data_IF_310984369365
#
_entry.id   IF_310984369365
#
_cell.length_a   1.000
_cell.length_b   1.000
_cell.length_c   1.000
_cell.angle_alpha   90.00
_cell.angle_beta   90.00
_cell.angle_gamma   90.00
#
_symmetry.space_group_name_H-M   'P 1'
#
loop_
_entity.id
_entity.type
_entity.pdbx_description
1 polymer ?
#
# COMPACT_ATOMS: atom_id res chain seq x y z
N UNK A 1 -4.01 2.47 -48.45
CA UNK A 1 -2.92 1.78 -47.66
C UNK A 1 -2.04 2.75 -46.82
N UNK A 2 -2.39 3.14 -45.70
CA UNK A 2 -2.07 3.96 -44.22
C UNK A 2 -3.02 4.25 -43.52
N UNK A 3 -3.54 3.52 -43.21
CA UNK A 3 -4.75 3.74 -41.62
C UNK A 3 -4.67 2.11 -40.67
N UNK A 4 -4.10 1.12 -41.13
CA UNK A 4 -4.04 0.04 -40.34
C UNK A 4 -3.17 -0.47 -39.14
N UNK A 5 -1.81 0.86 -39.70
CA UNK A 5 -0.46 0.11 -38.52
C UNK A 5 -0.41 0.85 -37.16
N UNK A 6 -1.61 1.79 -36.72
CA UNK A 6 -1.81 2.47 -35.70
C UNK A 6 -2.66 2.21 -34.66
N UNK A 7 -3.27 0.41 -34.61
CA UNK A 7 -4.26 -0.21 -33.72
C UNK A 7 -3.48 -1.38 -33.06
N UNK A 8 -2.06 -1.48 -32.76
CA UNK A 8 -1.59 -2.87 -32.46
C UNK A 8 -0.38 -2.75 -31.36
N UNK A 9 -0.67 -1.26 -30.83
CA UNK A 9 0.79 -0.93 -29.67
C UNK A 9 0.33 -0.72 -28.79
N UNK A 10 -0.79 -1.16 -27.80
CA UNK A 10 -1.07 -1.13 -25.83
C UNK A 10 -1.67 -2.14 -25.77
N UNK A 11 -2.03 -3.02 -26.21
CA UNK A 11 -2.42 -4.55 -25.62
C UNK A 11 -0.76 -6.01 -25.39
N UNK A 12 -0.15 -5.23 -24.67
CA UNK A 12 0.78 -6.71 -24.07
C UNK A 12 1.37 -5.57 -22.51
N UNK A 13 1.25 -5.60 -21.82
CA UNK A 13 1.30 -7.15 -21.06
C UNK A 13 0.54 -7.35 -19.48
N UNK A 14 -0.74 -8.47 -19.93
CA UNK A 14 -1.45 -9.17 -18.73
C UNK A 14 -0.30 -10.38 -19.04
N UNK A 15 0.71 -10.54 -18.26
CA UNK A 15 1.11 -12.13 -18.08
C UNK A 15 0.67 -12.65 -16.70
N UNK A 16 -0.40 -13.26 -17.29
CA UNK A 16 -0.88 -14.84 -16.61
C UNK A 16 0.55 -15.43 -15.94
N UNK A 17 1.54 -15.91 -15.52
CA UNK A 17 2.15 -16.74 -15.45
C UNK A 17 2.68 -16.82 -13.59
N UNK A 18 1.81 -17.63 -12.81
CA UNK A 18 2.63 -18.08 -12.03
C UNK A 18 3.67 -19.02 -12.40
N UNK A 19 5.12 -18.72 -12.23
CA UNK A 19 6.31 -19.74 -12.20
C UNK A 19 7.22 -19.50 -11.12
N UNK A 20 7.23 -20.56 -10.33
CA UNK A 20 8.92 -20.48 -9.24
C UNK A 20 10.41 -20.37 -9.95
N UNK A 21 10.61 -19.29 -10.43
CA UNK A 21 12.17 -19.23 -11.02
C UNK A 21 12.84 -19.03 -9.93
N UNK A 22 13.54 -19.67 -9.16
CA UNK A 22 14.74 -19.48 -8.81
C UNK A 22 15.80 -18.78 -9.14
N UNK A 23 16.02 -17.95 -9.05
CA UNK A 23 17.67 -17.61 -9.78
C UNK A 23 18.55 -16.63 -8.75
N UNK A 24 19.64 -16.94 -8.78
CA UNK A 24 20.58 -16.08 -7.98
C UNK A 24 20.95 -15.03 -8.19
N UNK A 25 21.02 -13.71 -7.01
CA UNK A 25 22.15 -12.78 -7.05
C UNK A 25 22.23 -12.01 -8.04
N UNK A 26 21.44 -11.09 -8.22
CA UNK A 26 21.38 -9.68 -8.93
C UNK A 26 20.63 -8.98 -8.19
N UNK A 27 20.87 -7.99 -7.51
CA UNK A 27 19.43 -7.01 -7.04
C UNK A 27 19.35 -6.12 -7.82
N UNK A 28 18.62 -6.01 -8.93
CA UNK A 28 18.58 -4.75 -9.47
C UNK A 28 17.13 -4.36 -8.82
N UNK A 29 17.16 -3.09 -8.54
CA UNK A 29 16.05 -2.42 -7.86
C UNK A 29 15.04 -1.92 -8.88
N UNK A 30 14.47 -2.84 -9.33
CA UNK A 30 13.26 -2.53 -10.21
C UNK A 30 12.03 -1.88 -9.51
N UNK A 31 11.74 -0.80 -9.55
CA UNK A 31 10.58 0.17 -8.76
C UNK A 31 9.07 -0.63 -9.48
N UNK A 32 9.44 -1.74 -9.29
CA UNK A 32 8.04 -2.46 -9.78
C UNK A 32 7.24 -3.03 -9.00
N UNK A 33 5.91 -2.04 -8.58
CA UNK A 33 4.95 -1.97 -7.90
C UNK A 33 4.30 -3.96 -8.12
N UNK A 34 4.88 -4.73 -6.65
CA UNK A 34 4.40 -5.68 -6.66
C UNK A 34 3.27 -6.21 -6.23
N UNK A 35 2.23 -6.09 -6.98
CA UNK A 35 0.95 -6.59 -6.67
C UNK A 35 0.61 -7.70 -5.79
N UNK A 36 0.56 -8.14 -4.95
CA UNK A 36 0.42 -9.46 -4.28
C UNK A 36 -0.53 -9.90 -4.34
N UNK A 37 -0.57 -11.31 -4.63
CA UNK A 37 -1.69 -12.00 -4.54
C UNK A 37 -2.52 -12.36 -3.05
N UNK A 38 -3.53 -11.81 -2.74
CA UNK A 38 -4.05 -11.89 -1.83
C UNK A 38 -4.43 -13.49 -1.49
N UNK A 39 -3.64 -14.06 -0.80
CA UNK A 39 -4.19 -15.72 -0.09
C UNK A 39 -5.84 -15.91 0.30
N UNK A 40 -7.07 -16.78 -0.40
CA UNK A 40 -7.82 -16.52 0.16
C UNK A 40 -8.09 -17.34 1.59
N UNK A 41 -8.42 -16.29 2.69
CA UNK A 41 -8.74 -17.31 4.01
C UNK A 41 -9.80 -18.20 3.65
N UNK A 42 -9.52 -19.76 4.00
CA UNK A 42 -10.70 -20.47 4.17
C UNK A 42 -11.44 -19.73 4.89
N UNK A 43 -12.74 -20.02 4.83
CA UNK A 43 -14.23 -19.64 5.48
C UNK A 43 -13.79 -20.79 6.78
N UNK A 44 -13.20 -21.79 7.17
CA UNK A 44 -13.23 -22.79 8.30
C UNK A 44 -12.46 -22.11 8.97
N UNK A 45 -12.95 -22.08 9.94
CA UNK A 45 -12.14 -21.54 11.35
C UNK A 45 -10.83 -22.60 11.85
N UNK A 46 -11.39 -23.36 11.61
CA UNK A 46 -10.95 -24.77 12.30
C UNK A 46 -9.17 -25.42 11.18
N UNK A 47 -9.39 -24.94 10.02
CA UNK A 47 -8.60 -25.05 8.98
C UNK A 47 -7.05 -25.15 9.31
N UNK A 48 -6.37 -26.13 9.77
CA UNK A 48 -4.71 -25.93 10.17
C UNK A 48 -4.15 -24.75 8.92
N UNK A 49 -3.12 -23.86 9.81
CA UNK A 49 -2.75 -22.69 9.00
C UNK A 49 -1.01 -22.92 8.57
N UNK A 50 -1.02 -22.81 7.01
CA UNK A 50 0.06 -23.28 6.53
C UNK A 50 1.14 -22.23 7.29
N UNK A 51 2.58 -23.07 8.05
CA UNK A 51 3.72 -22.45 8.39
C UNK A 51 3.66 -21.36 7.80
N UNK A 52 3.44 -20.97 6.34
CA UNK A 52 3.86 -19.72 5.54
C UNK A 52 3.21 -18.57 6.05
N UNK A 53 2.01 -18.86 6.14
CA UNK A 53 0.97 -17.87 6.78
C UNK A 53 0.72 -17.53 7.95
N UNK A 54 1.52 -18.25 9.10
CA UNK A 54 1.75 -17.68 9.79
C UNK A 54 3.39 -17.15 10.17
N UNK A 55 4.11 -17.65 9.52
CA UNK A 55 5.42 -16.36 9.07
C UNK A 55 5.45 -15.13 8.60
N UNK A 56 4.53 -14.89 7.39
CA UNK A 56 3.86 -14.00 7.01
C UNK A 56 4.03 -12.39 7.77
N UNK A 57 3.47 -12.42 8.66
CA UNK A 57 3.71 -11.38 9.65
C UNK A 57 5.26 -11.01 10.29
N UNK A 58 6.06 -11.70 10.00
CA UNK A 58 7.16 -11.33 10.60
C UNK A 58 8.08 -11.10 9.19
N UNK A 59 7.77 -11.44 8.01
CA UNK A 59 8.55 -11.12 6.90
C UNK A 59 8.01 -9.86 6.48
N UNK A 60 6.86 -9.57 6.37
CA UNK A 60 6.02 -8.49 6.68
C UNK A 60 5.49 -7.51 7.30
N UNK A 61 6.22 -6.84 8.44
CA UNK A 61 5.43 -7.35 9.75
C UNK A 61 4.95 -5.59 9.81
N UNK A 62 5.26 -4.70 8.73
CA UNK A 62 4.43 -3.07 8.50
C UNK A 62 2.97 -3.38 8.12
N UNK A 63 1.94 -2.86 8.43
CA UNK A 63 0.94 -2.76 7.57
C UNK A 63 0.71 -1.62 7.57
N UNK A 64 -0.21 -0.22 6.53
CA UNK A 64 -0.43 0.72 6.41
C UNK A 64 -2.03 0.21 6.53
N UNK A 65 -2.74 0.86 7.14
CA UNK A 65 -4.51 1.33 7.24
C UNK A 65 -3.99 2.35 6.58
N UNK A 66 -5.44 2.95 5.89
CA UNK A 66 -6.11 4.35 5.47
C UNK A 66 -7.49 4.24 5.81
N UNK A 67 -7.42 5.35 6.62
CA UNK A 67 -8.80 5.56 7.03
C UNK A 67 -9.33 7.18 6.03
N UNK A 68 -10.15 6.99 5.87
CA UNK A 68 -11.01 7.84 5.33
C UNK A 68 -12.60 8.32 5.43
N UNK A 69 -12.66 9.68 6.26
CA UNK A 69 -14.41 9.95 6.32
C UNK A 69 -14.27 11.23 5.65
N UNK A 70 -15.61 11.69 5.66
CA UNK A 70 -16.20 12.93 5.15
C UNK A 70 -15.55 13.86 5.98
N UNK A 71 -15.31 13.77 6.96
CA UNK A 71 -15.05 15.58 7.52
C UNK A 71 -13.54 15.11 7.96
N UNK A 72 -12.31 13.49 8.04
CA UNK A 72 -10.99 13.83 7.85
C UNK A 72 -10.24 12.76 7.22
N UNK A 73 -9.39 12.48 7.50
CA UNK A 73 -7.98 11.93 7.01
C UNK A 73 -7.22 11.31 7.78
N UNK A 74 -7.01 10.24 7.94
CA UNK A 74 -6.39 9.69 9.14
C UNK A 74 -5.72 8.41 8.27
N UNK A 75 -4.15 8.25 8.41
CA UNK A 75 -3.75 6.93 8.26
C UNK A 75 -2.50 6.09 9.28
N UNK A 76 -2.26 5.45 9.39
CA UNK A 76 -1.26 4.43 10.20
C UNK A 76 -0.70 3.55 9.75
N UNK A 77 0.66 3.78 10.13
CA UNK A 77 1.65 2.35 10.13
C UNK A 77 1.45 1.62 11.00
N UNK A 78 1.34 0.50 11.12
CA UNK A 78 0.86 -0.23 12.76
C UNK A 78 1.85 -1.89 12.16
N UNK A 79 2.79 -2.24 13.06
CA UNK A 79 3.78 -3.17 12.82
C UNK A 79 2.61 -4.37 14.09
N UNK A 80 2.10 -5.58 12.99
CA UNK A 80 1.47 -6.77 12.77
C UNK A 80 1.48 -7.33 14.35
N UNK A 81 3.09 -7.97 14.52
CA UNK A 81 3.57 -8.81 15.61
C UNK A 81 3.00 -8.11 17.12
N UNK A 82 3.51 -6.78 16.59
CA UNK A 82 3.49 -6.10 18.05
C UNK A 82 2.04 -5.57 18.59
N UNK A 83 1.28 -5.28 17.34
CA UNK A 83 0.70 -4.00 17.40
C UNK A 83 0.81 -2.63 17.87
N UNK A 84 1.57 -1.88 17.56
CA UNK A 84 1.87 -0.89 17.91
C UNK A 84 2.33 -0.26 16.75
N UNK A 85 1.37 1.17 17.02
CA UNK A 85 1.23 2.16 15.71
C UNK A 85 2.56 2.45 15.92
N UNK A 86 3.59 2.91 14.78
CA UNK A 86 4.89 3.31 14.25
C UNK A 86 4.55 4.88 14.24
N UNK A 87 3.78 5.01 13.22
CA UNK A 87 3.73 6.11 12.78
C UNK A 87 2.05 6.36 12.45
N UNK A 88 1.67 7.84 12.70
CA UNK A 88 0.24 8.18 13.02
C UNK A 88 0.30 9.51 12.23
N UNK A 89 -0.82 9.43 10.92
CA UNK A 89 -0.71 11.36 10.67
C UNK A 89 -2.34 11.14 10.26
N UNK A 90 -3.23 12.41 10.59
CA UNK A 90 -4.34 12.40 10.32
C UNK A 90 -4.77 14.30 10.55
N UNK A 91 -5.82 14.71 9.50
CA UNK A 91 -5.69 15.61 9.73
C UNK A 91 -6.51 16.30 11.30
N UNK A 92 -6.73 15.61 12.12
CA UNK A 92 -7.02 16.18 13.03
C UNK A 92 -6.05 16.48 14.00
N UNK A 93 -4.92 15.55 13.59
CA UNK A 93 -3.94 16.05 14.81
C UNK A 93 -3.46 18.24 14.37
N UNK A 94 -3.57 18.46 15.72
CA UNK A 94 -2.91 20.05 16.07
C UNK A 94 -1.98 20.68 15.16
N UNK A 95 -0.80 20.02 14.57
CA UNK A 95 0.25 20.55 13.78
C UNK A 95 -0.55 20.35 12.35
N UNK A 96 -1.24 19.27 11.93
CA UNK A 96 -1.51 19.40 10.82
C UNK A 96 -2.81 20.26 10.46
N UNK A 97 -4.02 20.28 11.89
CA UNK A 97 -4.94 21.01 11.63
C UNK A 97 -4.26 22.91 10.94
N UNK A 98 -3.37 23.19 11.89
CA UNK A 98 -3.00 24.89 11.76
C UNK A 98 -2.46 24.81 9.89
N UNK A 99 -1.81 23.90 9.62
CA UNK A 99 -1.54 23.93 8.08
C UNK A 99 -2.28 24.08 6.59
N UNK A 100 -3.43 22.98 7.38
CA UNK A 100 -4.49 22.65 6.29
C UNK A 100 -5.49 23.13 6.25
N UNK A 101 -5.82 24.01 4.75
CA UNK A 101 -7.22 25.02 4.65
C UNK A 101 -8.36 23.15 4.81
N UNK A 102 -8.21 22.61 4.25
CA UNK A 102 -9.14 21.90 3.81
C UNK A 102 -8.71 20.47 4.45
N UNK A 103 -9.93 19.65 4.67
CA UNK A 103 -9.57 18.38 6.21
C UNK A 103 -9.84 17.02 5.28
N UNK A 104 -10.45 16.64 4.14
CA UNK A 104 -11.10 15.66 3.50
C UNK A 104 -10.79 15.87 1.82
N UNK A 105 -9.91 16.71 1.03
CA UNK A 105 -9.78 17.11 -0.29
C UNK A 105 -8.48 16.34 -0.25
N UNK A 106 -8.62 16.05 -1.98
CA UNK A 106 -7.35 15.12 -2.31
C UNK A 106 -5.48 16.14 -2.08
N UNK A 107 -5.88 17.34 -1.60
CA UNK A 107 -4.45 17.97 -1.58
C UNK A 107 -4.21 16.98 0.07
N UNK A 108 -4.98 17.18 0.69
CA UNK A 108 -5.13 17.01 2.11
C UNK A 108 -4.35 15.67 2.17
N UNK A 109 -5.27 14.46 1.47
CA UNK A 109 -4.68 13.20 1.31
C UNK A 109 -2.72 13.12 1.06
N UNK A 110 -2.62 14.23 0.21
CA UNK A 110 -1.47 14.43 -0.53
C UNK A 110 -0.35 14.55 0.81
N UNK A 111 -0.84 15.49 1.53
CA UNK A 111 -0.31 16.29 2.49
C UNK A 111 0.25 15.10 3.72
N UNK A 112 -0.98 14.22 3.99
CA UNK A 112 -0.64 13.50 4.98
C UNK A 112 -0.47 12.57 5.00
N UNK A 113 -0.22 11.93 3.50
CA UNK A 113 0.88 10.55 3.07
C UNK A 113 2.29 11.02 2.91
N UNK A 114 2.63 12.28 3.02
CA UNK A 114 4.02 12.94 2.75
C UNK A 114 4.54 12.97 4.46
N UNK A 115 3.58 13.73 5.61
CA UNK A 115 3.55 13.53 6.75
C UNK A 115 3.94 12.13 7.66
N UNK A 116 3.59 11.62 6.92
CA UNK A 116 3.21 9.72 7.04
C UNK A 116 4.61 9.35 6.90
N UNK A 117 4.99 9.56 5.74
CA UNK A 117 5.86 8.77 5.13
C UNK A 117 7.29 9.58 6.34
N UNK A 118 7.72 10.68 5.95
CA UNK A 118 8.29 11.53 7.45
C UNK A 118 8.28 10.48 8.60
N UNK A 119 7.56 10.32 9.34
CA UNK A 119 7.43 9.94 10.72
C UNK A 119 7.59 8.54 10.33
N UNK A 120 7.33 8.11 9.29
CA UNK A 120 7.42 6.42 9.20
C UNK A 120 9.20 6.12 9.17
N UNK A 121 9.69 7.08 8.31
CA UNK A 121 11.22 7.28 8.31
C UNK A 121 11.71 7.30 9.19
N UNK A 122 11.58 8.14 10.08
CA UNK A 122 11.91 8.19 11.80
C UNK A 122 11.96 7.38 12.57
N UNK A 123 10.90 6.52 12.41
CA UNK A 123 10.84 5.03 12.82
C UNK A 123 11.75 4.07 12.11
N UNK A 124 12.02 4.64 11.11
CA UNK A 124 13.18 3.04 10.29
C UNK A 124 12.21 2.32 9.52
N UNK A 125 11.14 2.13 9.29
CA UNK A 125 10.09 2.17 8.26
C UNK A 125 10.22 2.21 6.69
N UNK A 126 10.95 1.56 5.98
CA UNK A 126 10.91 1.51 4.24
C UNK A 126 9.70 0.87 3.64
N UNK A 127 9.08 -0.18 4.35
CA UNK A 127 8.53 -1.23 3.97
C UNK A 127 7.40 -1.14 4.37
N UNK A 128 5.84 -1.32 3.67
CA UNK A 128 4.88 -1.46 3.87
C UNK A 128 3.76 -2.47 3.31
N UNK A 129 2.78 -2.98 3.51
CA UNK A 129 2.01 -3.73 3.03
C UNK A 129 0.38 -3.12 3.22
N UNK A 130 0.15 -2.84 2.03
CA UNK A 130 -1.63 -2.40 2.17
C UNK A 130 -2.57 -3.45 1.92
N UNK A 131 -3.61 -3.42 2.60
CA UNK A 131 -4.97 -4.63 2.52
C UNK A 131 -6.02 -3.25 2.29
N UNK A 132 -6.45 -3.41 0.97
CA UNK A 132 -7.91 -2.74 1.36
C UNK A 132 -8.90 -3.47 1.87
N UNK A 133 -9.75 -2.60 2.48
CA UNK A 133 -10.54 -2.85 3.30
C UNK A 133 -12.00 -3.11 2.06
N UNK A 134 -12.60 -4.54 2.46
CA UNK A 134 -13.94 -4.96 1.29
C UNK A 134 -14.77 -3.77 0.87
N UNK A 135 -14.96 -3.04 1.57
CA UNK A 135 -15.87 -1.60 1.16
C UNK A 135 -15.07 -0.68 0.54
N UNK A 136 -13.66 -0.47 0.23
CA UNK A 136 -12.70 0.70 -0.18
C UNK A 136 -12.17 -0.11 -1.51
N UNK A 137 -12.06 1.09 -2.67
CA UNK A 137 -11.91 0.64 -3.71
C UNK A 137 -10.41 1.27 -3.97
N UNK A 138 -9.34 0.81 -4.01
CA UNK A 138 -8.72 1.33 -4.90
C UNK A 138 -8.19 2.79 -6.09
N UNK A 139 -9.14 3.57 -5.32
CA UNK A 139 -9.35 4.65 -6.39
C UNK A 139 -9.37 5.95 -5.39
N UNK A 140 -9.26 7.09 -6.27
CA UNK A 140 -9.35 8.44 -5.42
C UNK A 140 -8.60 9.27 -5.15
N UNK A 141 -8.88 9.00 -3.52
CA UNK A 141 -8.51 9.37 -2.29
C UNK A 141 -7.74 8.69 -1.86
N UNK A 142 -7.44 6.97 -1.36
CA UNK A 142 -6.64 5.84 -1.23
C UNK A 142 -5.61 6.29 -1.84
N UNK A 143 -5.85 6.18 -3.59
CA UNK A 143 -4.67 6.29 -3.99
C UNK A 143 -3.31 7.32 -3.94
N UNK A 144 -4.50 8.77 -3.86
CA UNK A 144 -3.33 9.82 -3.55
C UNK A 144 -2.45 9.30 -1.88
N UNK A 145 -3.35 8.72 -0.98
CA UNK A 145 -2.52 8.77 -0.02
C UNK A 145 -1.09 7.59 -0.12
N UNK A 146 -1.42 6.65 -0.98
CA UNK A 146 -0.70 5.52 -1.52
C UNK A 146 0.29 5.84 -2.42
N UNK A 147 -0.10 6.65 -3.31
CA UNK A 147 0.87 7.12 -4.29
C UNK A 147 2.23 8.32 -3.32
N UNK A 148 1.50 9.00 -2.92
CA UNK A 148 2.22 9.99 -1.78
C UNK A 148 3.41 9.32 -1.12
N UNK A 149 2.76 8.04 -0.32
CA UNK A 149 4.23 7.74 0.43
C UNK A 149 5.21 6.74 -0.60
N UNK A 150 4.52 6.42 -1.76
CA UNK A 150 6.19 5.90 -2.89
C UNK A 150 6.75 6.90 -3.10
N UNK A 151 6.06 8.43 -3.76
CA UNK A 151 6.72 9.09 -4.40
C UNK A 151 7.89 9.91 -2.87
N UNK A 152 7.28 9.60 -1.62
CA UNK A 152 8.41 9.91 -0.70
C UNK A 152 9.49 8.05 0.35
N UNK A 153 9.68 7.14 -0.71
CA UNK A 153 10.44 6.55 -0.69
C UNK A 153 10.18 5.15 0.48
N UNK A 154 8.71 4.81 0.25
CA UNK A 154 8.47 4.13 1.19
C UNK A 154 7.91 2.87 -0.05
N UNK A 155 8.51 1.76 0.41
CA UNK A 155 7.92 0.51 -0.58
C UNK A 155 6.49 -0.17 -0.30
N UNK A 156 5.64 0.00 -0.84
CA UNK A 156 4.30 -0.25 -0.47
C UNK A 156 3.57 -1.59 -1.50
N UNK A 157 3.68 -2.56 -1.69
CA UNK A 157 3.40 -3.79 -1.43
C UNK A 157 1.38 -3.69 -1.09
N UNK A 158 0.62 -3.38 -2.62
CA UNK A 158 -0.83 -3.39 -2.67
C UNK A 158 -1.57 -4.73 -2.75
N UNK A 159 -2.10 -5.09 -1.93
CA UNK A 159 -3.14 -6.30 -2.43
C UNK A 159 -4.49 -6.50 -2.99
N UNK A 160 -4.68 -6.40 -4.20
CA UNK A 160 -5.94 -6.02 -5.03
C UNK A 160 -6.65 -7.58 -4.79
N UNK A 161 -8.03 -7.50 -4.74
CA UNK A 161 -8.49 -8.39 -4.98
C UNK A 161 -9.61 -8.68 -6.16
#
# INVERSE_FOLDING_TARGET
>A
MLKQVIWNLRKRVVSDSGDKLILPCMYVPTSSFHAGQKEKKSKNPNKHVSFKQQTEAYMEPFTLDVFISKRFVSASVTHRVTCKQVAVAGTNSKDIKAVLRSRSDIPACLAIGRILAERAREGDVYTASYTPRERDKFEGKIRAVVQSQIDNGIDIKVYLD
#
